data_IF_328269582283
#
_entry.id   IF_328269582283
#
_cell.length_a   1.000
_cell.length_b   1.000
_cell.length_c   1.000
_cell.angle_alpha   90.00
_cell.angle_beta   90.00
_cell.angle_gamma   90.00
#
_symmetry.space_group_name_H-M   'P 1'
#
loop_
_entity.id
_entity.type
_entity.pdbx_description
1 polymer ?
#
# COMPACT_ATOMS: atom_id res chain seq x y z
N UNK A 1 18.65 3.49 -5.61
CA UNK A 1 17.51 4.46 -5.35
C UNK A 1 17.76 5.04 -5.22
N UNK A 2 17.44 6.79 -4.63
CA UNK A 2 17.88 7.46 -4.25
C UNK A 2 17.19 7.92 -2.75
N UNK A 3 17.36 8.37 -1.74
CA UNK A 3 16.36 8.56 -0.73
C UNK A 3 16.29 9.91 -0.13
N UNK A 4 15.59 10.67 0.94
CA UNK A 4 15.38 11.57 1.40
C UNK A 4 15.13 11.98 2.82
N UNK A 5 15.33 12.39 4.04
CA UNK A 5 14.80 12.32 5.27
C UNK A 5 13.10 13.12 4.89
N UNK A 6 12.49 12.82 5.12
CA UNK A 6 10.95 13.17 5.56
C UNK A 6 11.03 14.39 6.57
N UNK A 7 11.07 15.30 6.30
CA UNK A 7 11.16 16.60 7.41
C UNK A 7 10.04 16.44 8.24
N UNK A 8 10.51 16.62 9.33
CA UNK A 8 10.07 16.72 11.11
C UNK A 8 9.91 15.35 11.35
N UNK A 9 10.32 14.33 10.89
CA UNK A 9 10.59 12.90 11.36
C UNK A 9 12.08 12.28 10.94
N UNK A 10 11.86 11.09 11.80
CA UNK A 10 13.48 10.13 11.30
C UNK A 10 13.82 9.60 10.30
N UNK A 11 12.20 9.07 9.19
CA UNK A 11 11.88 8.57 8.37
C UNK A 11 13.13 8.98 7.10
N UNK A 12 13.52 8.32 6.42
CA UNK A 12 14.90 8.39 5.40
C UNK A 12 13.92 7.30 4.59
N UNK A 13 13.53 7.95 3.44
CA UNK A 13 12.58 7.23 2.30
C UNK A 13 13.08 6.91 0.98
N UNK A 14 13.13 6.00 -0.09
CA UNK A 14 12.81 6.70 -1.13
C UNK A 14 11.95 7.58 -1.68
N UNK A 15 12.91 8.72 -2.84
CA UNK A 15 11.97 9.33 -3.10
C UNK A 15 11.00 10.02 -4.33
N UNK A 16 10.46 8.34 -4.78
CA UNK A 16 9.63 7.97 -4.89
C UNK A 16 9.22 6.71 -4.29
N UNK A 17 7.82 7.02 -4.08
CA UNK A 17 6.90 5.72 -3.28
C UNK A 17 5.67 4.97 -4.18
N UNK A 18 5.19 4.04 -3.72
CA UNK A 18 4.43 3.55 -4.28
C UNK A 18 3.09 3.98 -4.04
N UNK A 19 1.99 4.76 -4.72
CA UNK A 19 -0.03 4.51 -4.50
C UNK A 19 -0.57 2.95 -4.47
N UNK A 20 -1.09 2.68 -3.46
CA UNK A 20 -1.83 1.51 -3.47
C UNK A 20 -3.23 1.63 -4.12
N UNK A 21 -3.86 2.46 -4.25
CA UNK A 21 -5.19 2.60 -4.66
C UNK A 21 -5.55 1.85 -5.91
N UNK A 22 -4.95 2.05 -7.27
CA UNK A 22 -5.14 1.57 -8.27
C UNK A 22 -5.27 -0.37 -8.59
N UNK A 23 -3.82 -0.76 -7.60
CA UNK A 23 -4.04 -2.07 -7.48
C UNK A 23 -5.33 -3.05 -6.96
N UNK A 24 -6.26 -2.11 -6.29
CA UNK A 24 -7.39 -2.32 -5.51
C UNK A 24 -8.41 -2.17 -6.36
N UNK A 25 -8.18 -1.89 -7.60
CA UNK A 25 -9.15 -2.05 -8.86
C UNK A 25 -10.52 -1.08 -8.60
N UNK A 26 -11.41 -0.83 -7.23
CA UNK A 26 -12.09 -0.02 -6.95
C UNK A 26 -11.66 1.57 -7.42
N UNK A 27 -12.83 1.62 -8.49
CA UNK A 27 -12.63 3.43 -9.31
C UNK A 27 -11.78 2.95 -10.63
N UNK A 28 -11.04 1.96 -10.58
CA UNK A 28 -9.80 1.97 -11.17
C UNK A 28 -10.23 0.79 -12.72
N UNK A 29 -10.84 0.13 -12.38
CA UNK A 29 -11.55 -1.29 -13.35
C UNK A 29 -11.20 -2.29 -12.84
N UNK A 30 -11.20 -3.83 -13.46
CA UNK A 30 -10.89 -4.75 -13.05
C UNK A 30 -9.17 -5.09 -12.94
N UNK A 31 -8.72 -5.76 -11.79
CA UNK A 31 -7.43 -5.89 -11.06
C UNK A 31 -7.34 -6.93 -11.04
N UNK A 32 -6.32 -7.91 -11.55
CA UNK A 32 -5.57 -9.09 -11.12
C UNK A 32 -4.74 -9.03 -9.84
N UNK A 33 -4.92 -10.18 -9.39
CA UNK A 33 -4.22 -10.18 -7.69
C UNK A 33 -3.24 -10.10 -8.10
N UNK A 34 -2.35 -10.98 -8.81
CA UNK A 34 -1.10 -11.60 -9.22
C UNK A 34 -0.42 -10.51 -9.70
N UNK A 35 -0.88 -10.10 -10.66
CA UNK A 35 -0.35 -8.56 -11.59
C UNK A 35 -0.33 -7.35 -10.18
N UNK A 36 -1.22 -7.41 -9.34
CA UNK A 36 -1.30 -6.17 -8.46
C UNK A 36 -0.11 -6.86 -7.26
N UNK A 37 0.19 -7.63 -7.23
CA UNK A 37 1.56 -8.33 -6.02
C UNK A 37 2.74 -8.23 -6.78
N UNK A 38 2.57 -8.67 -8.18
CA UNK A 38 4.15 -8.41 -9.01
C UNK A 38 4.24 -7.27 -8.79
N UNK A 39 3.15 -6.00 -9.39
CA UNK A 39 3.44 -4.45 -9.29
C UNK A 39 4.40 -4.48 -8.09
N UNK A 40 3.54 -4.69 -6.51
CA UNK A 40 4.43 -4.56 -5.15
C UNK A 40 5.58 -4.99 -5.12
N UNK A 41 6.05 -5.85 -5.51
CA UNK A 41 7.26 -6.64 -5.50
C UNK A 41 8.18 -6.34 -6.65
N UNK A 42 8.21 -5.93 -7.75
CA UNK A 42 8.67 -4.86 -8.56
C UNK A 42 8.99 -3.80 -8.13
N UNK A 43 7.85 -2.91 -7.50
CA UNK A 43 8.34 -1.77 -6.23
C UNK A 43 9.89 -1.83 -5.72
N UNK A 44 9.69 -2.63 -4.77
CA UNK A 44 10.55 -3.18 -4.10
C UNK A 44 12.21 -3.98 -4.38
N UNK A 45 11.87 -4.37 -5.37
CA UNK A 45 12.82 -4.79 -6.27
C UNK A 45 13.79 -3.54 -7.03
N UNK A 46 13.26 -2.35 -7.72
CA UNK A 46 12.96 -1.29 -8.08
C UNK A 46 13.80 0.07 -6.86
N UNK A 47 13.74 -1.09 -5.57
CA UNK A 47 14.39 -0.19 -4.49
C UNK A 47 13.52 1.08 -4.08
N UNK A 48 11.67 0.90 -4.13
CA UNK A 48 10.96 1.91 -3.25
C UNK A 48 11.21 1.27 -1.83
N UNK A 49 11.16 1.81 -0.93
CA UNK A 49 10.89 1.43 0.57
C UNK A 49 9.53 2.01 1.32
N UNK A 50 8.54 2.74 0.52
CA UNK A 50 7.41 3.03 1.20
C UNK A 50 6.10 2.99 -0.25
N UNK A 51 5.27 2.62 1.19
CA UNK A 51 4.45 2.51 0.42
C UNK A 51 2.72 3.64 0.95
N UNK A 52 1.90 4.27 0.14
CA UNK A 52 1.00 4.55 0.21
C UNK A 52 0.09 4.00 -0.06
N UNK A 53 -1.19 4.19 1.49
CA UNK A 53 -2.38 2.99 1.26
C UNK A 53 -3.37 3.92 1.60
N UNK A 54 -5.00 3.51 2.28
CA UNK A 54 -5.71 3.81 3.14
C UNK A 54 -6.89 2.72 3.32
N UNK A 55 -7.70 2.26 4.10
CA UNK A 55 -8.34 1.71 4.23
C UNK A 55 -9.65 1.59 3.06
N UNK A 56 -9.81 2.94 2.59
CA UNK A 56 -10.91 3.52 1.60
C UNK A 56 -10.41 2.60 0.09
N UNK A 57 -9.28 2.32 0.01
CA UNK A 57 -8.80 1.46 -1.53
C UNK A 57 -9.08 0.26 -1.74
N UNK A 58 -10.48 0.21 -2.35
CA UNK A 58 -11.09 -1.49 -1.88
C UNK A 58 -11.60 -2.28 -1.07
N UNK A 59 -11.97 -0.61 -0.28
CA UNK A 59 -12.32 -1.24 0.82
C UNK A 59 -11.52 -2.66 1.75
N UNK A 60 -10.37 -1.72 1.68
CA UNK A 60 -8.97 -2.68 2.49
C UNK A 60 -8.28 -4.09 1.56
N UNK A 61 -9.26 -3.98 0.84
CA UNK A 61 -8.04 -4.88 -0.71
C UNK A 61 -6.63 -4.54 -0.73
N UNK A 62 -6.26 -3.17 -0.75
CA UNK A 62 -4.79 -2.42 -0.83
C UNK A 62 -4.33 -3.34 0.08
N UNK A 63 -4.69 -3.25 1.61
CA UNK A 63 -3.63 -3.64 2.45
C UNK A 63 -3.51 -4.78 2.95
N UNK A 64 -4.77 -5.86 2.30
CA UNK A 64 -5.01 -7.28 2.18
C UNK A 64 -3.30 -7.76 0.57
N UNK A 65 -3.96 -7.02 -0.22
CA UNK A 65 -2.57 -7.18 -1.05
C UNK A 65 -1.15 -6.65 -0.76
N UNK A 66 -1.19 -5.33 -0.15
CA UNK A 66 0.19 -5.33 -0.27
C UNK A 66 0.97 -6.47 1.33
N UNK A 67 0.01 -6.76 2.07
CA UNK A 67 0.43 -8.25 3.30
C UNK A 67 1.11 -9.38 2.03
N UNK A 68 0.05 -9.68 1.63
CA UNK A 68 0.57 -11.03 0.63
C UNK A 68 1.64 -10.47 -0.53
N UNK A 69 1.97 -9.74 -1.01
CA UNK A 69 2.91 -9.81 -1.41
C UNK A 69 4.15 -9.20 -0.63
N UNK A 70 4.32 -8.54 0.69
CA UNK A 70 5.42 -8.18 1.40
C UNK A 70 5.82 -9.38 2.29
N UNK A 71 4.54 -10.07 2.70
CA UNK A 71 5.23 -10.59 3.61
C UNK A 71 5.95 -10.71 5.14
N UNK A 72 6.80 -11.50 5.25
CA UNK A 72 7.93 -11.03 6.26
C UNK A 72 8.74 -9.51 5.57
N UNK A 73 9.04 -9.29 4.30
CA UNK A 73 9.30 -8.01 4.01
C UNK A 73 8.74 -6.84 4.50
N UNK A 74 7.38 -7.06 5.13
CA UNK A 74 6.62 -5.98 5.98
C UNK A 74 7.57 -4.80 6.60
N UNK A 75 8.20 -5.72 7.58
CA UNK A 75 9.39 -5.24 8.46
C UNK A 75 10.32 -4.43 7.81
N UNK A 76 10.80 -3.98 6.71
CA UNK A 76 11.48 -3.46 6.18
C UNK A 76 11.37 -2.45 5.57
N UNK A 77 9.97 -2.01 5.05
CA UNK A 77 9.95 -0.87 4.42
C UNK A 77 8.26 0.20 5.16
N UNK A 78 8.31 0.98 5.12
CA UNK A 78 7.51 2.56 5.53
C UNK A 78 6.02 2.06 5.01
N UNK A 79 5.41 1.71 5.99
CA UNK A 79 3.73 1.82 5.31
C UNK A 79 3.01 2.97 5.90
N UNK A 80 2.60 3.76 4.87
CA UNK A 80 1.78 5.51 5.16
C UNK A 80 0.51 4.90 4.79
N UNK A 81 -0.57 5.29 5.85
CA UNK A 81 -1.93 4.56 6.12
C UNK A 81 -2.56 6.35 6.00
N UNK A 82 -4.38 5.84 6.21
CA UNK A 82 -5.21 7.36 6.08
C UNK A 82 -5.91 6.61 7.03
N UNK A 83 -6.76 7.37 7.61
CA UNK A 83 -8.12 7.46 8.64
C UNK A 83 -9.05 8.77 8.16
N UNK A 84 -10.34 8.41 8.68
CA UNK A 84 -11.10 9.61 8.88
C UNK A 84 -12.64 9.42 7.24
N UNK A 85 -11.95 8.77 6.76
CA UNK A 85 -13.48 7.70 5.79
C UNK A 85 -14.19 6.94 7.10
N UNK A 86 -15.22 7.38 6.91
CA UNK A 86 -16.35 6.53 7.45
C UNK A 86 -17.55 5.59 6.84
N UNK A 87 -17.35 4.00 5.75
CA UNK A 87 -18.54 3.78 5.26
C UNK A 87 -19.96 3.55 5.97
N UNK A 88 -21.19 4.19 5.43
CA UNK A 88 -22.19 3.54 5.81
C UNK A 88 -22.83 2.33 5.22
N UNK A 89 -22.79 2.05 6.13
CA UNK A 89 -23.86 0.57 5.74
C UNK A 89 -22.76 -0.58 6.76
N UNK A 90 -22.03 -2.06 5.78
CA UNK A 90 -21.98 -2.62 6.71
C UNK A 90 -20.32 -2.50 7.01
N UNK A 91 -19.73 -3.05 7.82
CA UNK A 91 -18.30 -2.59 7.63
C UNK A 91 -17.89 -3.55 7.15
N UNK A 92 -16.48 -3.25 6.53
CA UNK A 92 -15.98 -4.31 5.58
C UNK A 92 -15.22 -5.53 6.24
N UNK A 93 -15.67 -7.01 5.32
CA UNK A 93 -14.68 -8.07 5.70
C UNK A 93 -13.68 -8.34 6.35
N UNK A 94 -13.00 -8.90 7.48
CA UNK A 94 -11.70 -8.83 7.47
C UNK A 94 -10.70 -8.04 8.58
N UNK A 95 -11.72 -7.26 9.20
CA UNK A 95 -10.71 -6.42 9.89
C UNK A 95 -10.92 -7.40 11.31
N UNK A 96 -9.87 -8.14 11.49
CA UNK A 96 -10.00 -8.69 12.96
C UNK A 96 -8.54 -8.50 13.27
#
# INVERSE_FOLDING_TARGET
MKTRTLPGTDLHLSVVGMGCWTIAGEHWGPTDDDESIATIRAAVESGIDWFDTAPLYGRGRADTLLRRALGSHIHRVTIATKVGVRWEGEAPEGRE
#
